data_IF_081563216323
#
_entry.id   IF_081563216323
#
_cell.length_a   1.000
_cell.length_b   1.000
_cell.length_c   1.000
_cell.angle_alpha   90.00
_cell.angle_beta   90.00
_cell.angle_gamma   90.00
#
_symmetry.space_group_name_H-M   'P 1'
#
loop_
_entity.id
_entity.type
_entity.pdbx_description
1 polymer ?
#
# COMPACT_ATOMS: atom_id res chain seq x y z
N UNK A 1 -9.34 8.37 -2.64
CA UNK A 1 -8.01 8.08 -2.13
C UNK A 1 -8.08 7.20 -0.88
N UNK A 2 -6.98 6.52 -0.58
CA UNK A 2 -6.92 5.65 0.59
C UNK A 2 -6.86 6.45 1.88
N UNK A 3 -7.44 5.91 2.94
CA UNK A 3 -7.47 6.59 4.24
C UNK A 3 -6.22 6.24 5.05
N UNK A 4 -6.23 6.62 6.32
CA UNK A 4 -5.10 6.36 7.20
C UNK A 4 -4.92 4.86 7.43
N UNK A 5 -3.73 4.36 7.10
CA UNK A 5 -3.44 2.94 7.26
C UNK A 5 -4.34 2.09 6.38
N UNK A 6 -4.81 2.67 5.30
CA UNK A 6 -5.69 1.97 4.36
C UNK A 6 -4.88 1.31 3.24
N UNK A 7 -5.50 0.34 2.57
CA UNK A 7 -4.84 -0.36 1.49
C UNK A 7 -4.76 0.51 0.24
N UNK A 8 -3.54 0.80 -0.19
CA UNK A 8 -3.32 1.63 -1.38
C UNK A 8 -2.57 0.86 -2.45
N UNK A 9 -2.30 1.52 -3.57
CA UNK A 9 -1.58 0.88 -4.67
C UNK A 9 -0.21 1.48 -4.89
N UNK A 10 0.61 0.78 -5.68
CA UNK A 10 1.96 1.26 -5.97
C UNK A 10 2.54 0.53 -7.19
N UNK A 11 2.76 1.28 -8.26
CA UNK A 11 3.31 0.71 -9.48
C UNK A 11 4.68 0.09 -9.23
N UNK A 12 5.44 0.67 -8.30
CA UNK A 12 6.77 0.17 -7.97
C UNK A 12 6.69 -1.27 -7.45
N UNK A 13 5.51 -1.67 -6.98
CA UNK A 13 5.30 -3.02 -6.47
C UNK A 13 4.32 -3.79 -7.33
N UNK A 14 4.17 -3.35 -8.58
CA UNK A 14 3.25 -4.01 -9.49
C UNK A 14 1.86 -4.16 -8.92
N UNK A 15 1.50 -3.26 -8.01
CA UNK A 15 0.18 -3.30 -7.38
C UNK A 15 -0.68 -2.13 -7.84
N UNK A 16 -1.87 -2.45 -8.35
CA UNK A 16 -2.80 -1.43 -8.83
C UNK A 16 -3.82 -1.08 -7.76
N UNK A 17 -3.71 0.14 -7.24
CA UNK A 17 -4.63 0.59 -6.21
C UNK A 17 -4.67 2.09 -6.08
N UNK A 18 -5.58 2.60 -5.23
CA UNK A 18 -5.73 4.04 -5.00
C UNK A 18 -4.55 4.64 -4.25
N UNK A 19 -4.44 5.96 -4.29
CA UNK A 19 -3.34 6.64 -3.61
C UNK A 19 -3.77 7.21 -2.27
N UNK A 20 -2.81 7.32 -1.36
CA UNK A 20 -3.08 7.86 -0.03
C UNK A 20 -3.53 9.32 -0.12
N UNK A 21 -4.59 9.65 0.62
CA UNK A 21 -5.12 11.01 0.63
C UNK A 21 -4.03 12.02 1.00
N UNK A 22 -3.34 11.75 2.10
CA UNK A 22 -2.28 12.64 2.57
C UNK A 22 -1.28 11.87 3.44
N UNK A 23 -0.15 11.52 2.84
CA UNK A 23 0.88 10.79 3.58
C UNK A 23 1.85 10.08 2.67
N UNK A 24 2.07 8.79 2.93
CA UNK A 24 2.98 8.00 2.12
C UNK A 24 2.65 6.51 2.22
N UNK A 25 2.56 5.84 1.07
CA UNK A 25 2.25 4.42 1.04
C UNK A 25 3.44 3.59 1.49
N UNK A 26 3.16 2.47 2.15
CA UNK A 26 4.22 1.59 2.64
C UNK A 26 3.97 0.15 2.20
N UNK A 27 4.66 -0.26 1.13
CA UNK A 27 4.52 -1.61 0.61
C UNK A 27 5.43 -2.58 1.36
N UNK A 28 4.89 -3.74 1.71
CA UNK A 28 5.65 -4.75 2.43
C UNK A 28 5.51 -6.12 1.77
N UNK A 29 6.53 -6.95 1.90
CA UNK A 29 6.52 -8.29 1.31
C UNK A 29 7.29 -9.27 2.17
N UNK A 30 6.59 -10.28 2.68
CA UNK A 30 7.20 -11.30 3.53
C UNK A 30 6.31 -12.52 3.66
N UNK A 31 6.91 -13.71 3.57
CA UNK A 31 6.17 -14.98 3.68
C UNK A 31 5.25 -15.01 4.89
N UNK A 32 5.58 -14.21 5.90
CA UNK A 32 4.77 -14.14 7.11
C UNK A 32 3.48 -13.37 6.87
N UNK A 33 2.62 -13.92 6.03
CA UNK A 33 1.35 -13.28 5.70
C UNK A 33 1.56 -11.87 5.19
N UNK A 34 2.48 -11.73 4.24
CA UNK A 34 2.76 -10.42 3.67
C UNK A 34 2.80 -10.43 2.16
N UNK A 35 1.67 -10.76 1.53
CA UNK A 35 1.59 -10.81 0.08
C UNK A 35 1.45 -9.41 -0.51
N UNK A 36 2.53 -8.65 -0.48
CA UNK A 36 2.53 -7.30 -1.02
C UNK A 36 1.50 -6.42 -0.29
N UNK A 37 1.70 -6.26 1.02
CA UNK A 37 0.80 -5.45 1.83
C UNK A 37 1.22 -3.99 1.80
N UNK A 38 0.47 -3.18 1.07
CA UNK A 38 0.75 -1.76 0.96
C UNK A 38 -0.25 -0.93 1.77
N UNK A 39 0.17 -0.46 2.93
CA UNK A 39 -0.69 0.33 3.80
C UNK A 39 -0.28 1.80 3.78
N UNK A 40 -1.26 2.69 3.94
CA UNK A 40 -1.01 4.12 3.93
C UNK A 40 -0.43 4.58 5.28
N UNK A 41 0.83 4.98 5.26
CA UNK A 41 1.50 5.45 6.47
C UNK A 41 1.38 6.97 6.62
#
# INVERSE_FOLDING_TARGET
CASKNERCGNALYGTKGPGCCNGKCICRTVPRKGVNSCRCM
#
